data_IF_966849805826
#
_entry.id   IF_966849805826
#
_cell.length_a   1.000
_cell.length_b   1.000
_cell.length_c   1.000
_cell.angle_alpha   90.00
_cell.angle_beta   90.00
_cell.angle_gamma   90.00
#
_symmetry.space_group_name_H-M   'P 1'
#
loop_
_entity.id
_entity.type
_entity.pdbx_description
1 polymer ?
#
# COMPACT_ATOMS: atom_id res chain seq x y z
N UNK A 1 58.12 29.64 -75.24
CA UNK A 1 57.33 31.11 -76.26
C UNK A 1 55.78 30.79 -74.77
N UNK A 2 55.52 31.66 -74.17
CA UNK A 2 55.47 32.83 -74.10
C UNK A 2 55.52 33.30 -72.93
N UNK A 3 55.97 34.20 -72.10
CA UNK A 3 56.03 35.79 -71.17
C UNK A 3 55.05 35.88 -70.01
N UNK A 4 55.67 35.79 -68.88
CA UNK A 4 56.29 37.33 -68.16
C UNK A 4 54.62 37.69 -67.39
N UNK A 5 55.13 38.16 -65.88
CA UNK A 5 56.16 38.34 -64.89
C UNK A 5 55.42 38.81 -63.52
N UNK A 6 56.20 39.22 -62.53
CA UNK A 6 55.80 39.80 -61.59
C UNK A 6 55.30 39.32 -60.55
N UNK A 7 55.44 39.74 -58.65
CA UNK A 7 56.48 40.47 -58.23
C UNK A 7 56.33 39.74 -57.07
N UNK A 8 57.48 39.79 -56.21
CA UNK A 8 57.26 39.39 -54.60
C UNK A 8 56.18 40.77 -54.01
N UNK A 9 55.53 41.15 -52.56
CA UNK A 9 55.42 41.43 -51.83
C UNK A 9 55.58 40.66 -50.67
N UNK A 10 56.12 40.25 -49.28
CA UNK A 10 55.43 40.78 -47.71
C UNK A 10 54.58 41.75 -47.26
N UNK A 11 53.46 40.99 -47.49
CA UNK A 11 52.45 41.39 -45.85
C UNK A 11 52.01 40.72 -44.14
N UNK A 12 52.55 41.63 -43.64
CA UNK A 12 52.45 40.95 -42.48
C UNK A 12 51.21 40.37 -42.09
N UNK A 13 50.76 39.32 -41.26
CA UNK A 13 49.55 38.87 -40.81
C UNK A 13 49.29 39.63 -39.62
N UNK A 14 48.32 40.30 -39.61
CA UNK A 14 47.68 40.50 -38.25
C UNK A 14 47.15 39.72 -37.71
N UNK A 15 47.19 39.31 -36.24
CA UNK A 15 46.28 38.32 -36.09
C UNK A 15 44.99 38.85 -35.58
N UNK A 16 44.19 38.71 -35.99
CA UNK A 16 42.60 39.26 -35.13
C UNK A 16 42.60 37.88 -34.14
N UNK A 17 42.17 38.52 -33.32
CA UNK A 17 42.09 37.55 -31.65
C UNK A 17 40.27 37.53 -32.20
N UNK A 18 39.85 36.50 -32.53
CA UNK A 18 37.93 36.13 -32.54
C UNK A 18 37.67 35.96 -30.72
N UNK A 19 37.67 37.03 -29.92
CA UNK A 19 36.96 36.11 -28.99
C UNK A 19 35.86 35.46 -28.83
N UNK A 20 35.79 34.44 -28.88
CA UNK A 20 34.59 33.58 -28.45
C UNK A 20 33.80 33.75 -27.80
N UNK A 21 32.92 34.46 -26.93
CA UNK A 21 32.27 34.65 -25.82
C UNK A 21 31.71 33.33 -25.62
N UNK A 22 31.76 32.13 -24.70
CA UNK A 22 30.86 31.28 -24.45
C UNK A 22 29.94 32.00 -23.68
N UNK A 23 28.19 31.12 -24.07
CA UNK A 23 27.25 31.86 -22.78
C UNK A 23 27.41 31.65 -21.48
N UNK A 24 27.75 32.49 -20.77
CA UNK A 24 27.76 31.60 -19.38
C UNK A 24 26.25 30.50 -19.25
N UNK A 25 27.16 29.28 -19.36
CA UNK A 25 25.81 28.36 -18.37
C UNK A 25 25.50 29.06 -16.90
N UNK A 26 24.17 29.25 -17.01
CA UNK A 26 23.39 29.33 -15.60
C UNK A 26 23.07 28.08 -15.00
N UNK A 27 24.55 27.99 -14.25
CA UNK A 27 24.67 26.93 -13.27
C UNK A 27 23.11 26.82 -12.08
N UNK A 28 22.57 25.54 -13.00
CA UNK A 28 21.26 24.95 -12.45
C UNK A 28 21.69 24.75 -11.03
N UNK A 29 20.83 25.12 -9.78
CA UNK A 29 20.85 25.82 -8.44
C UNK A 29 20.74 24.05 -8.53
N UNK A 30 22.15 23.44 -7.66
CA UNK A 30 22.64 21.94 -7.23
C UNK A 30 21.50 21.37 -6.81
N UNK A 31 20.68 20.30 -7.17
CA UNK A 31 19.96 19.18 -7.06
C UNK A 31 20.33 18.68 -5.08
N UNK A 32 20.34 19.52 -4.46
CA UNK A 32 20.31 19.29 -3.10
C UNK A 32 19.78 17.40 -2.87
N UNK A 33 20.05 16.65 -3.11
CA UNK A 33 19.77 15.23 -3.17
C UNK A 33 19.36 15.62 -1.33
N UNK A 34 18.58 15.83 -1.28
CA UNK A 34 18.15 15.71 0.67
C UNK A 34 18.17 14.58 0.87
N UNK A 35 19.20 14.03 1.36
CA UNK A 35 19.27 13.00 2.41
C UNK A 35 17.68 12.98 3.20
N UNK A 36 17.31 11.86 2.95
CA UNK A 36 15.80 11.31 3.87
C UNK A 36 16.05 12.03 5.00
N UNK A 37 15.39 13.19 5.24
CA UNK A 37 15.64 13.27 6.59
C UNK A 37 14.63 12.43 7.39
N UNK A 38 15.02 12.19 9.04
CA UNK A 38 14.58 10.81 9.36
C UNK A 38 13.15 11.61 9.76
N UNK A 39 11.92 10.85 10.35
CA UNK A 39 10.81 11.20 10.31
C UNK A 39 10.93 11.26 12.07
N UNK A 40 10.33 12.25 12.94
CA UNK A 40 10.81 12.06 13.86
C UNK A 40 9.79 11.40 15.24
N UNK A 41 8.68 11.52 14.57
CA UNK A 41 7.31 10.55 14.74
C UNK A 41 7.16 8.97 15.05
N UNK A 42 6.71 8.86 16.60
CA UNK A 42 6.82 7.38 17.05
C UNK A 42 5.49 6.74 16.83
N UNK A 43 4.53 7.94 17.32
CA UNK A 43 2.79 7.26 16.85
C UNK A 43 2.11 8.42 15.67
N UNK A 44 1.37 8.21 14.76
CA UNK A 44 0.83 8.95 13.96
C UNK A 44 -0.19 8.46 13.42
N UNK A 45 -1.73 8.98 13.30
CA UNK A 45 -2.93 8.59 12.99
C UNK A 45 -3.90 9.62 12.68
N UNK A 46 -4.37 9.59 11.19
CA UNK A 46 -5.93 10.22 10.96
C UNK A 46 -6.81 9.44 11.03
N UNK A 47 -7.85 9.85 11.58
CA UNK A 47 -8.83 8.90 11.43
C UNK A 47 -10.17 9.68 11.25
N UNK A 48 -10.88 9.29 10.07
CA UNK A 48 -12.52 10.17 9.66
C UNK A 48 -13.11 9.56 10.37
N UNK A 49 -14.10 11.11 10.86
CA UNK A 49 -15.43 10.72 11.64
C UNK A 49 -16.59 11.13 10.70
N UNK A 50 -17.98 10.55 10.95
CA UNK A 50 -18.80 10.56 10.57
C UNK A 50 -19.90 11.63 10.37
N UNK A 51 -19.68 12.45 11.12
CA UNK A 51 -19.62 13.81 11.02
C UNK A 51 -18.88 14.98 10.44
N UNK A 52 -17.97 14.10 9.35
CA UNK A 52 -17.08 14.66 8.60
C UNK A 52 -15.78 15.52 9.24
N UNK A 53 -15.58 15.53 10.28
CA UNK A 53 -14.03 15.72 11.41
C UNK A 53 -13.72 14.70 10.58
N UNK A 54 -12.02 15.04 11.49
CA UNK A 54 -10.80 13.90 10.86
C UNK A 54 -10.44 14.82 12.41
N UNK A 55 -9.97 13.16 13.08
CA UNK A 55 -8.78 13.59 14.45
C UNK A 55 -7.72 12.85 13.84
N UNK A 56 -6.52 13.99 14.30
CA UNK A 56 -5.34 13.55 14.08
C UNK A 56 -4.48 13.79 15.46
N UNK A 57 -3.70 12.61 15.58
CA UNK A 57 -3.27 12.31 16.63
C UNK A 57 -1.83 12.29 15.89
N UNK A 58 -0.76 12.39 17.35
CA UNK A 58 0.89 11.96 17.29
C UNK A 58 1.94 12.20 18.29
N UNK A 59 2.94 11.67 18.44
CA UNK A 59 3.72 11.41 18.91
C UNK A 59 5.10 11.77 18.27
N UNK A 60 6.09 12.67 18.62
CA UNK A 60 7.01 13.22 18.44
C UNK A 60 8.07 13.51 19.26
N UNK A 61 8.64 12.66 20.24
CA UNK A 61 9.62 13.13 21.19
C UNK A 61 11.19 13.82 21.01
N UNK A 62 11.74 14.95 21.38
CA UNK A 62 12.71 15.86 20.62
C UNK A 62 11.95 16.93 19.47
N UNK A 63 10.89 17.17 19.46
CA UNK A 63 10.36 18.11 18.65
C UNK A 63 9.50 19.34 19.58
N UNK A 64 9.85 20.08 19.10
CA UNK A 64 9.16 21.01 19.87
C UNK A 64 7.77 21.89 19.14
N UNK A 65 7.56 21.52 18.16
CA UNK A 65 6.25 22.17 17.86
C UNK A 65 6.13 21.15 16.61
N UNK A 66 4.56 20.66 15.87
CA UNK A 66 4.23 20.12 15.09
C UNK A 66 3.21 21.27 14.29
N UNK A 67 2.88 21.41 13.15
CA UNK A 67 2.25 21.77 12.30
C UNK A 67 1.43 21.12 11.68
N UNK A 68 0.19 20.72 11.30
CA UNK A 68 -0.79 20.26 10.79
C UNK A 68 -0.92 20.83 9.79
N UNK A 69 -0.90 20.57 8.17
CA UNK A 69 -1.64 21.07 7.07
C UNK A 69 -2.33 20.44 6.41
N UNK A 70 -3.47 20.73 5.99
CA UNK A 70 -4.60 19.94 5.12
C UNK A 70 -4.67 21.10 3.81
N UNK A 71 -4.42 20.65 2.44
CA UNK A 71 -4.80 21.05 0.96
C UNK A 71 -3.80 22.53 1.36
N UNK A 72 -2.53 22.34 1.74
CA UNK A 72 -1.73 23.27 2.31
C UNK A 72 -2.08 23.85 2.83
N UNK A 73 -3.01 24.42 3.41
CA UNK A 73 -3.19 25.39 4.73
C UNK A 73 -3.07 24.57 5.96
N UNK A 74 -2.40 25.55 7.19
CA UNK A 74 -2.68 25.13 8.08
C UNK A 74 -3.73 24.72 9.10
N UNK A 75 -4.33 23.68 9.12
CA UNK A 75 -5.16 23.34 9.99
C UNK A 75 -5.28 23.17 12.00
N UNK A 76 -4.04 22.68 12.31
CA UNK A 76 -3.67 22.78 13.62
C UNK A 76 -2.09 22.75 13.79
N UNK A 77 -1.93 23.42 15.10
CA UNK A 77 -0.05 23.43 15.63
C UNK A 77 -0.65 22.53 17.13
N UNK A 78 0.46 21.94 17.58
CA UNK A 78 0.91 21.62 18.64
C UNK A 78 2.14 20.92 18.96
N UNK A 79 2.57 20.57 19.97
CA UNK A 79 3.78 20.42 20.58
C UNK A 79 4.10 18.60 20.09
N UNK A 80 5.01 18.44 21.06
CA UNK A 80 5.58 16.74 20.75
C UNK A 80 4.55 16.18 20.82
N UNK A 81 3.44 15.99 21.47
CA UNK A 81 2.07 15.45 21.39
C UNK A 81 0.86 16.44 21.13
N UNK A 82 0.05 15.73 20.50
CA UNK A 82 -1.33 15.72 19.89
C UNK A 82 -2.32 15.09 19.49
N UNK A 83 -3.59 16.04 19.83
CA UNK A 83 -4.55 15.20 19.82
C UNK A 83 -5.56 15.69 19.22
N UNK A 84 -5.86 16.44 17.78
CA UNK A 84 -6.53 17.73 17.59
C UNK A 84 -7.99 17.16 16.21
N UNK A 85 -8.96 17.81 16.48
CA UNK A 85 -10.12 17.92 16.04
C UNK A 85 -10.18 18.47 14.25
N UNK A 86 -9.69 18.35 13.21
CA UNK A 86 -9.92 19.57 12.14
C UNK A 86 -11.17 19.04 11.68
N UNK A 87 -11.82 20.24 11.10
CA UNK A 87 -13.22 20.53 11.35
C UNK A 87 -13.83 21.58 9.54
N UNK A 88 -14.72 21.36 8.76
CA UNK A 88 -15.23 22.55 8.05
C UNK A 88 -14.26 22.49 6.47
N UNK A 89 -13.11 21.04 6.47
CA UNK A 89 -12.30 21.17 5.26
C UNK A 89 -13.52 20.62 4.16
N UNK A 90 -12.86 20.85 2.46
CA UNK A 90 -13.81 20.90 1.35
C UNK A 90 -13.93 19.64 1.34
N UNK A 91 -15.14 18.98 0.64
CA UNK A 91 -15.12 17.59 0.23
C UNK A 91 -14.21 17.05 -0.81
N UNK A 92 -13.82 16.25 -0.51
CA UNK A 92 -12.44 15.01 -1.28
C UNK A 92 -12.65 13.86 -1.12
N UNK A 93 -12.26 12.92 -2.15
CA UNK A 93 -11.95 11.67 -2.03
C UNK A 93 -11.67 10.91 -1.14
N UNK A 94 -10.54 11.93 -0.75
CA UNK A 94 -9.36 11.35 0.45
C UNK A 94 -8.45 12.96 1.03
N UNK A 95 -8.99 13.14 1.91
CA UNK A 95 -8.52 13.70 3.14
C UNK A 95 -6.93 13.81 2.93
N UNK A 96 -5.80 14.40 2.72
CA UNK A 96 -4.38 14.50 3.54
C UNK A 96 -3.89 15.25 4.16
N UNK A 97 -3.68 14.87 5.04
CA UNK A 97 -3.05 16.06 6.30
C UNK A 97 -1.21 15.38 6.07
N UNK A 98 -0.88 16.71 5.87
CA UNK A 98 0.99 16.89 6.66
C UNK A 98 1.23 17.26 7.95
N UNK A 99 1.95 16.19 8.70
CA UNK A 99 2.45 16.26 9.94
C UNK A 99 3.78 16.79 9.24
N UNK A 100 3.87 18.62 9.86
CA UNK A 100 5.38 18.84 9.98
C UNK A 100 5.77 19.40 10.80
N UNK A 101 7.05 18.62 11.46
CA UNK A 101 7.66 19.18 12.86
C UNK A 101 8.69 20.44 12.52
N UNK A 102 8.67 20.45 13.53
CA UNK A 102 10.16 21.77 13.42
C UNK A 102 11.65 21.76 13.37
N UNK A 103 11.73 20.36 13.02
CA UNK A 103 13.00 19.67 12.84
C UNK A 103 12.26 18.29 12.37
N UNK A 104 13.42 17.91 11.53
CA UNK A 104 13.44 16.60 10.97
C UNK A 104 12.21 16.26 9.58
N UNK A 105 11.91 14.92 9.38
CA UNK A 105 11.18 14.92 7.68
C UNK A 105 9.66 14.88 8.26
N UNK A 106 8.35 15.30 7.54
CA UNK A 106 7.26 15.32 7.57
C UNK A 106 6.55 14.05 7.13
N UNK A 107 5.11 14.12 8.20
CA UNK A 107 5.17 12.67 7.68
C UNK A 107 3.70 13.19 6.97
N UNK A 108 2.99 12.62 5.78
CA UNK A 108 1.95 12.64 5.10
C UNK A 108 0.76 10.79 5.57
N UNK A 109 -0.20 11.93 5.68
CA UNK A 109 -1.02 10.96 6.49
C UNK A 109 -2.37 10.83 6.09
N UNK A 110 -3.34 10.23 5.82
CA UNK A 110 -4.88 10.38 5.39
C UNK A 110 -5.15 9.16 6.51
N UNK A 111 -7.56 9.09 6.75
CA UNK A 111 -7.53 7.98 6.92
C UNK A 111 -7.47 6.47 6.02
N UNK A 112 -7.04 5.24 6.60
CA UNK A 112 -6.74 4.40 6.23
C UNK A 112 -7.89 3.64 5.20
N UNK A 113 -9.43 4.17 5.88
CA UNK A 113 -10.09 3.70 5.42
C UNK A 113 -10.69 4.69 4.44
N UNK A 114 -11.08 4.15 3.02
CA UNK A 114 -11.52 5.18 2.01
C UNK A 114 -12.70 4.44 1.31
N UNK A 115 -14.03 5.51 2.09
CA UNK A 115 -15.44 4.88 1.76
C UNK A 115 -15.78 4.94 0.35
N UNK A 116 -16.03 3.78 0.24
CA UNK A 116 -16.69 3.13 -0.98
C UNK A 116 -17.98 2.59 -0.70
N UNK A 117 -19.07 3.04 -2.01
CA UNK A 117 -20.33 2.57 -1.79
C UNK A 117 -20.57 0.57 -2.15
N UNK A 118 -19.94 0.60 -2.96
CA UNK A 118 -19.99 -1.08 -3.40
C UNK A 118 -18.81 -1.63 -1.97
N UNK A 119 -17.94 -1.62 -1.90
CA UNK A 119 -16.87 -1.73 -0.99
C UNK A 119 -16.68 -1.30 0.42
N UNK A 120 -16.72 -2.05 1.25
CA UNK A 120 -16.87 -2.30 2.97
C UNK A 120 -15.21 -1.87 3.36
N UNK A 121 -14.38 -2.84 2.66
CA UNK A 121 -13.05 -3.25 3.41
C UNK A 121 -11.96 -2.49 2.52
N UNK A 122 -12.16 -1.79 1.93
CA UNK A 122 -11.09 -0.98 1.00
C UNK A 122 -10.73 0.36 1.78
N UNK A 123 -8.97 0.19 1.69
CA UNK A 123 -8.55 0.38 2.66
C UNK A 123 -7.18 0.77 1.86
N UNK A 124 -6.21 1.78 2.27
CA UNK A 124 -4.66 2.01 2.35
C UNK A 124 -3.77 1.13 3.34
N UNK A 125 -2.92 0.09 2.84
CA UNK A 125 -2.31 -0.46 3.24
C UNK A 125 -0.80 0.04 4.03
N UNK A 126 -0.67 1.04 3.82
CA UNK A 126 0.48 2.58 4.71
C UNK A 126 0.37 2.76 6.03
N UNK A 127 0.44 3.52 5.89
CA UNK A 127 1.15 4.70 6.98
C UNK A 127 1.29 4.11 8.52
N UNK A 128 1.92 2.79 8.17
CA UNK A 128 2.53 2.14 9.36
C UNK A 128 3.83 2.46 10.00
N UNK A 129 4.50 2.63 10.77
CA UNK A 129 5.82 2.93 11.19
C UNK A 129 6.70 1.54 11.11
N UNK A 130 7.62 1.60 10.73
CA UNK A 130 8.70 0.18 10.29
C UNK A 130 9.33 0.26 12.06
N UNK A 131 9.50 -0.84 12.47
CA UNK A 131 10.81 -0.87 13.80
C UNK A 131 12.10 -0.04 13.88
N UNK A 132 12.78 -0.39 12.41
CA UNK A 132 13.64 0.93 12.04
C UNK A 132 13.52 2.01 12.20
N UNK A 133 12.40 2.80 12.15
CA UNK A 133 11.65 3.88 12.37
C UNK A 133 10.93 4.94 10.94
N UNK A 134 11.60 4.50 10.05
CA UNK A 134 10.92 4.41 8.55
C UNK A 134 9.01 4.37 9.14
N UNK A 135 8.39 4.33 7.58
CA UNK A 135 7.08 4.65 7.23
C UNK A 135 6.99 4.33 6.10
N UNK A 136 5.92 3.46 6.27
CA UNK A 136 5.40 2.99 4.91
C UNK A 136 4.08 3.93 3.88
N UNK A 137 4.48 4.45 3.00
CA UNK A 137 4.01 5.22 2.33
C UNK A 137 2.37 5.01 1.76
N UNK A 138 1.59 6.08 2.39
CA UNK A 138 0.21 5.88 1.96
C UNK A 138 -0.29 6.13 0.73
N UNK A 139 -1.14 6.06 0.23
CA UNK A 139 -1.67 5.92 -1.44
C UNK A 139 -0.77 4.94 -2.69
N UNK A 140 -0.06 4.01 -2.22
CA UNK A 140 0.97 3.28 -3.08
C UNK A 140 0.48 1.67 -3.23
N UNK A 141 -0.36 1.65 -2.24
CA UNK A 141 -0.90 -0.01 -1.56
C UNK A 141 -2.52 0.08 -1.47
N UNK A 142 -3.27 -0.30 -1.86
CA UNK A 142 -4.59 -0.69 -1.51
C UNK A 142 -4.84 -2.05 -1.31
N UNK A 143 -5.74 -2.37 -0.46
CA UNK A 143 -6.55 -3.46 -0.02
C UNK A 143 -8.27 -3.40 -0.11
N UNK A 144 -8.57 -4.47 -0.36
CA UNK A 144 -10.14 -4.51 -0.56
C UNK A 144 -10.70 -5.43 -0.55
N UNK A 145 -12.06 -5.88 -0.64
CA UNK A 145 -13.18 -6.81 -0.56
C UNK A 145 -13.38 -6.65 -2.10
N UNK A 146 -14.62 -7.72 -3.01
CA UNK A 146 -14.83 -8.05 -4.59
C UNK A 146 -15.15 -6.38 -5.13
N UNK A 147 -14.72 -6.54 -6.70
CA UNK A 147 -15.31 -5.18 -7.15
C UNK A 147 -16.61 -5.36 -7.63
N UNK A 148 -17.04 -5.95 -7.92
CA UNK A 148 -18.16 -6.28 -8.55
C UNK A 148 -19.09 -5.40 -8.66
N UNK A 149 -18.96 -4.93 -7.18
CA UNK A 149 -20.40 -4.32 -6.40
C UNK A 149 -19.83 -2.69 -6.70
N UNK A 150 -18.71 -1.94 -6.79
CA UNK A 150 -18.61 -0.76 -6.98
C UNK A 150 -19.52 0.04 -7.85
N UNK A 151 -19.84 1.07 -7.42
CA UNK A 151 -20.90 2.20 -8.35
C UNK A 151 -20.02 2.93 -9.24
N UNK A 152 -20.53 3.56 -9.87
CA UNK A 152 -19.96 4.54 -11.09
C UNK A 152 -19.38 5.56 -10.39
N UNK A 153 -19.67 6.33 -9.11
CA UNK A 153 -18.78 7.24 -7.94
C UNK A 153 -17.76 6.38 -7.95
N UNK A 154 -17.71 5.21 -7.15
CA UNK A 154 -16.80 4.36 -6.86
C UNK A 154 -15.43 4.27 -7.99
N UNK A 155 -15.68 3.94 -9.46
CA UNK A 155 -15.49 3.75 -10.44
C UNK A 155 -14.08 4.97 -10.46
N UNK A 156 -15.24 5.90 -10.34
CA UNK A 156 -14.35 7.28 -10.97
C UNK A 156 -13.38 8.26 -9.63
N UNK A 157 -13.66 7.32 -8.36
CA UNK A 157 -13.19 7.42 -7.11
C UNK A 157 -12.05 6.72 -7.35
N UNK A 158 -11.80 5.69 -7.42
CA UNK A 158 -10.53 4.81 -7.52
C UNK A 158 -9.69 5.16 -8.83
N UNK A 159 -10.37 5.78 -10.40
CA UNK A 159 -9.36 6.50 -10.78
C UNK A 159 -8.49 7.59 -10.40
N UNK A 160 -9.56 8.47 -9.93
CA UNK A 160 -8.74 9.65 -9.31
C UNK A 160 -7.99 9.87 -8.48
N UNK A 161 -8.22 8.58 -7.32
CA UNK A 161 -7.13 8.14 -6.20
C UNK A 161 -5.90 6.99 -7.64
N UNK A 162 -5.87 7.49 -8.42
CA UNK A 162 -4.86 7.06 -9.67
C UNK A 162 -4.82 5.63 -9.25
N UNK A 163 -5.20 4.72 -9.00
CA UNK A 163 -5.14 2.84 -9.12
C UNK A 163 -5.13 2.68 -10.58
N UNK A 164 -4.00 1.71 -10.57
CA UNK A 164 -3.44 1.65 -11.92
C UNK A 164 -3.09 -0.01 -12.30
N UNK A 165 -3.82 -0.75 -11.17
CA UNK A 165 -3.29 -2.63 -11.47
C UNK A 165 -4.23 -3.12 -10.29
N UNK A 166 -4.82 -3.71 -10.47
CA UNK A 166 -5.89 -4.75 -10.02
C UNK A 166 -5.42 -6.37 -9.61
N UNK A 167 -5.61 -6.69 -8.31
CA UNK A 167 -4.67 -7.99 -8.79
C UNK A 167 -6.33 -8.94 -7.66
N UNK A 168 -6.44 -9.40 -8.51
CA UNK A 168 -7.42 -10.36 -8.22
C UNK A 168 -7.36 -11.55 -7.54
N UNK A 169 -6.78 -11.75 -6.10
CA UNK A 169 -6.79 -13.20 -5.89
C UNK A 169 -7.89 -14.09 -5.82
N UNK A 170 -9.06 -14.06 -6.03
CA UNK A 170 -10.47 -14.89 -6.31
C UNK A 170 -10.33 -16.30 -6.97
N UNK A 171 -11.16 -16.97 -6.88
CA UNK A 171 -10.82 -18.46 -7.82
C UNK A 171 -11.43 -17.89 -9.05
N UNK A 172 -11.25 -18.75 -10.21
CA UNK A 172 -12.14 -18.39 -11.56
C UNK A 172 -13.91 -18.62 -10.95
N UNK A 173 -13.92 -19.51 -10.61
CA UNK A 173 -15.77 -19.72 -10.42
C UNK A 173 -16.07 -18.32 -9.60
N UNK A 174 -15.02 -17.61 -8.74
CA UNK A 174 -15.92 -16.34 -7.73
C UNK A 174 -15.84 -15.36 -8.68
N UNK A 175 -14.75 -15.18 -9.77
CA UNK A 175 -14.54 -14.07 -10.42
C UNK A 175 -15.73 -14.18 -11.48
N UNK A 176 -16.59 -15.35 -12.30
CA UNK A 176 -17.31 -16.08 -13.41
C UNK A 176 -18.73 -15.86 -12.24
N UNK A 177 -18.68 -15.74 -11.14
CA UNK A 177 -20.14 -15.35 -10.55
C UNK A 177 -20.35 -13.80 -10.19
N UNK A 178 -19.14 -13.17 -9.80
CA UNK A 178 -19.00 -11.88 -9.64
C UNK A 178 -17.94 -11.33 -10.31
N UNK A 179 -17.59 -11.04 -11.45
CA UNK A 179 -16.82 -10.32 -12.23
C UNK A 179 -16.70 -8.77 -11.56
N UNK A 180 -15.36 -8.67 -11.36
CA UNK A 180 -14.98 -7.13 -11.26
C UNK A 180 -15.21 -6.29 -12.09
N UNK A 181 -15.81 -4.76 -11.30
CA UNK A 181 -15.76 -3.64 -11.90
C UNK A 181 -14.79 -3.02 -11.75
N UNK A 182 -13.35 -2.82 -12.89
CA UNK A 182 -12.64 -2.32 -12.82
C UNK A 182 -12.37 -1.08 -12.99
N UNK A 183 -11.36 0.07 -12.67
CA UNK A 183 -11.52 1.26 -13.05
C UNK A 183 -10.96 1.22 -14.24
N UNK A 184 -11.19 2.08 -15.43
CA UNK A 184 -11.06 2.60 -16.48
C UNK A 184 -9.39 2.93 -16.75
N UNK A 185 -8.25 2.18 -17.46
CA UNK A 185 -7.35 2.79 -17.70
C UNK A 185 -6.38 1.56 -16.57
N UNK A 186 -7.15 1.16 -15.72
CA UNK A 186 -6.04 0.17 -14.54
C UNK A 186 -6.41 -1.87 -15.43
N UNK A 187 -5.24 -1.74 -15.25
CA UNK A 187 -4.47 -3.42 -15.25
C UNK A 187 -5.43 -4.24 -14.70
N UNK A 188 -5.90 -5.16 -15.28
CA UNK A 188 -6.35 -6.46 -14.03
C UNK A 188 -5.60 -7.30 -14.13
N UNK A 189 -5.16 -8.17 -13.51
CA UNK A 189 -4.43 -9.16 -13.05
C UNK A 189 -4.70 -10.22 -12.13
N UNK A 190 -4.90 -11.30 -12.91
CA UNK A 190 -5.52 -12.35 -11.98
C UNK A 190 -4.38 -13.31 -10.99
N UNK A 191 -4.58 -13.31 -10.34
CA UNK A 191 -3.09 -13.90 -8.97
C UNK A 191 -3.97 -15.04 -8.32
N UNK A 192 -4.69 -15.97 -8.69
CA UNK A 192 -5.57 -16.85 -7.93
C UNK A 192 -4.85 -17.52 -7.01
N UNK A 193 -5.04 -17.29 -6.01
CA UNK A 193 -4.50 -17.99 -4.47
C UNK A 193 -4.67 -19.66 -4.21
N UNK A 194 -6.02 -19.88 -4.66
CA UNK A 194 -6.84 -21.39 -4.49
C UNK A 194 -6.95 -21.81 -5.75
N UNK A 195 -6.35 -21.21 -6.55
CA UNK A 195 -6.40 -22.12 -8.14
C UNK A 195 -6.34 -23.81 -8.14
N UNK A 196 -6.97 -24.63 -8.17
CA UNK A 196 -7.32 -26.17 -8.51
C UNK A 196 -7.12 -26.32 -7.47
N UNK A 197 -7.10 -25.43 -6.09
CA UNK A 197 -7.53 -26.34 -4.54
C UNK A 197 -8.25 -26.55 -4.19
N UNK A 198 -8.20 -28.02 -3.24
CA UNK A 198 -9.70 -28.91 -2.83
C UNK A 198 -9.33 -28.56 -1.46
N UNK A 199 -9.21 -27.04 -0.82
CA UNK A 199 -9.15 -26.13 0.43
C UNK A 199 -10.69 -25.76 0.38
N UNK A 200 -11.26 -25.88 1.55
CA UNK A 200 -12.82 -25.42 1.60
C UNK A 200 -13.98 -25.80 0.58
N UNK A 201 -13.51 -27.19 0.08
CA UNK A 201 -14.43 -28.17 -0.43
C UNK A 201 -16.05 -27.72 -0.09
N UNK A 202 -15.81 -28.50 1.10
CA UNK A 202 -17.48 -28.80 1.88
C UNK A 202 -17.20 -27.67 2.91
N UNK A 203 -18.23 -27.50 3.56
CA UNK A 203 -18.73 -26.32 4.40
C UNK A 203 -18.75 -27.22 5.71
N UNK A 204 -18.38 -26.23 6.92
CA UNK A 204 -17.86 -27.12 8.17
C UNK A 204 -19.26 -27.30 8.66
N UNK A 205 -19.61 -28.62 9.62
CA UNK A 205 -20.74 -28.78 10.28
C UNK A 205 -21.21 -28.25 11.92
N UNK A 206 -19.85 -27.77 12.32
CA UNK A 206 -19.10 -27.30 13.84
C UNK A 206 -18.23 -26.07 13.64
N UNK A 207 -18.32 -25.54 14.71
CA UNK A 207 -17.66 -23.98 15.13
C UNK A 207 -16.15 -24.37 15.23
N UNK A 208 -15.64 -25.62 15.65
CA UNK A 208 -14.52 -26.57 15.74
C UNK A 208 -14.10 -26.79 14.45
N UNK A 209 -15.00 -26.87 13.92
CA UNK A 209 -14.27 -27.30 11.88
C UNK A 209 -14.47 -26.13 11.12
N UNK A 210 -15.01 -25.18 11.84
CA UNK A 210 -15.15 -24.02 10.41
C UNK A 210 -13.82 -23.16 11.43
N UNK A 211 -13.80 -22.83 12.27
CA UNK A 211 -12.11 -22.76 12.59
C UNK A 211 -10.69 -23.19 12.44
N UNK A 212 -10.73 -24.59 12.33
CA UNK A 212 -9.61 -25.41 11.77
C UNK A 212 -9.76 -25.21 10.45
N UNK A 213 -10.48 -25.15 9.56
CA UNK A 213 -10.53 -24.75 7.79
C UNK A 213 -9.87 -23.57 8.12
N UNK A 214 -10.17 -22.66 8.50
CA UNK A 214 -9.99 -21.19 8.36
C UNK A 214 -8.03 -21.10 8.93
N UNK A 215 -7.94 -21.50 9.90
CA UNK A 215 -6.17 -22.26 10.16
C UNK A 215 -5.57 -22.49 9.09
N UNK A 216 -6.29 -23.77 8.82
CA UNK A 216 -5.39 -24.54 7.66
C UNK A 216 -5.43 -24.09 6.18
N UNK A 217 -6.34 -23.28 5.85
CA UNK A 217 -6.64 -22.05 5.02
C UNK A 217 -5.48 -21.20 4.98
N UNK A 218 -5.04 -20.14 6.10
CA UNK A 218 -3.93 -19.48 6.28
C UNK A 218 -2.58 -20.52 6.00
N UNK A 219 -2.44 -21.03 6.52
CA UNK A 219 -1.34 -22.60 6.45
C UNK A 219 -1.13 -22.23 4.45
N UNK A 220 -2.14 -22.74 3.96
CA UNK A 220 -2.03 -23.15 2.66
C UNK A 220 -1.98 -21.72 1.78
N UNK A 221 -2.27 -19.91 2.32
CA UNK A 221 -1.51 -18.99 1.74
C UNK A 221 -0.23 -19.09 1.56
N UNK A 222 0.65 -19.58 2.73
CA UNK A 222 2.02 -19.91 2.67
C UNK A 222 2.71 -20.78 1.80
N UNK A 223 2.44 -22.07 1.95
CA UNK A 223 3.02 -23.17 1.29
C UNK A 223 2.26 -23.58 0.45
N UNK A 224 1.44 -23.28 0.02
CA UNK A 224 0.35 -23.65 -1.06
C UNK A 224 1.10 -23.08 -2.58
N UNK A 225 1.76 -24.23 -3.70
CA UNK A 225 2.18 -23.91 -5.02
C UNK A 225 1.30 -22.42 -5.85
N UNK A 226 -0.15 -22.45 -5.39
CA UNK A 226 -0.67 -21.68 -6.20
C UNK A 226 -0.59 -20.06 -5.20
N UNK A 227 -0.90 -20.07 -3.81
CA UNK A 227 -0.67 -18.67 -3.22
C UNK A 227 0.87 -18.47 -3.38
N UNK A 228 1.85 -19.31 -3.30
CA UNK A 228 3.13 -18.75 -3.82
C UNK A 228 3.39 -17.86 -4.66
N UNK A 229 2.78 -18.78 -6.14
CA UNK A 229 2.93 -18.07 -7.50
C UNK A 229 1.94 -16.72 -7.12
N UNK A 230 0.72 -16.80 -6.78
CA UNK A 230 0.04 -15.50 -6.68
C UNK A 230 0.17 -14.24 -6.02
N UNK A 231 1.04 -14.72 -4.83
CA UNK A 231 2.08 -13.56 -3.83
C UNK A 231 3.40 -13.36 -4.82
N UNK A 232 3.76 -14.49 -5.02
CA UNK A 232 4.99 -13.56 -6.00
C UNK A 232 4.11 -12.81 -7.05
N UNK A 233 4.13 -13.04 -7.71
CA UNK A 233 3.25 -11.93 -8.52
C UNK A 233 2.95 -10.90 -8.42
N UNK A 234 1.91 -10.53 -7.04
CA UNK A 234 1.68 -9.27 -6.45
C UNK A 234 2.88 -8.65 -6.37
N UNK A 235 3.80 -8.94 -5.33
CA UNK A 235 5.32 -8.43 -4.37
C UNK A 235 6.34 -8.04 -6.16
N UNK A 236 6.32 -9.19 -7.33
CA UNK A 236 6.77 -8.39 -8.29
C UNK A 236 6.09 -7.13 -8.74
N UNK A 237 4.88 -7.13 -9.03
CA UNK A 237 3.55 -6.08 -9.01
C UNK A 237 4.30 -4.94 -8.23
N UNK A 238 4.43 -4.98 -6.72
CA UNK A 238 4.64 -3.37 -5.71
C UNK A 238 6.47 -3.30 -6.03
N UNK A 239 6.96 -3.82 -6.68
CA UNK A 239 8.65 -3.78 -7.05
C UNK A 239 8.86 -2.79 -8.14
N UNK A 240 7.79 -3.06 -9.12
CA UNK A 240 7.81 -2.53 -10.45
C UNK A 240 6.73 -0.88 -10.35
N UNK A 241 7.81 0.22 -10.39
CA UNK A 241 7.44 1.78 -9.81
C UNK A 241 6.09 2.32 -10.92
N UNK A 242 6.34 1.63 -12.15
CA UNK A 242 5.19 1.81 -12.88
C UNK A 242 3.80 2.01 -12.80
N UNK A 243 3.38 0.89 -11.63
CA UNK A 243 2.59 0.32 -11.04
C UNK A 243 1.96 0.67 -9.30
N UNK A 244 2.73 1.82 -9.19
CA UNK A 244 2.09 2.68 -8.37
C UNK A 244 0.81 2.80 -8.05
N UNK A 245 0.25 2.90 -6.72
CA UNK A 245 -1.40 2.56 -6.27
C UNK A 245 -1.93 1.62 -6.89
N UNK A 246 -1.07 0.27 -6.52
CA UNK A 246 -1.74 -0.91 -7.06
C UNK A 246 -3.02 -1.02 -6.50
N UNK A 247 -4.03 -2.63 -6.28
CA UNK A 247 -5.25 -2.65 -5.47
C UNK A 247 -4.55 -4.13 -5.86
N UNK A 248 -4.77 -5.00 -4.26
CA UNK A 248 -4.75 -6.67 -4.17
C UNK A 248 -6.34 -6.38 -3.49
N UNK A 249 -7.15 -7.78 -4.13
CA UNK A 249 -9.10 -7.97 -3.47
C UNK A 249 -8.82 -9.75 -3.45
N UNK A 250 -9.69 -9.92 -2.08
CA UNK A 250 -10.51 -11.30 -2.64
C UNK A 250 -12.03 -10.84 -2.22
N UNK A 251 -12.67 -12.05 -2.59
CA UNK A 251 -14.05 -11.91 -2.19
C UNK A 251 -14.21 -10.95 -0.53
N UNK A 252 -14.29 -10.88 0.59
CA UNK A 252 -14.44 -10.47 1.53
C UNK A 252 -12.92 -9.34 1.98
N UNK A 253 -11.83 -9.55 1.29
CA UNK A 253 -10.77 -8.57 1.88
C UNK A 253 -10.46 -8.84 3.20
N UNK A 254 -10.31 -10.01 3.50
CA UNK A 254 -10.15 -10.73 4.80
C UNK A 254 -8.60 -11.65 4.84
N UNK A 255 -9.02 -12.69 4.41
CA UNK A 255 -8.06 -14.02 4.69
C UNK A 255 -6.96 -14.12 3.32
N UNK A 256 -7.10 -14.20 2.38
CA UNK A 256 -6.42 -14.26 0.99
C UNK A 256 -5.80 -12.41 1.05
N UNK A 257 -6.53 -12.09 0.83
CA UNK A 257 -5.87 -10.58 1.08
C UNK A 257 -5.25 -9.71 2.55
N UNK A 258 -5.81 -10.73 3.64
CA UNK A 258 -5.39 -10.07 4.66
C UNK A 258 -3.69 -10.59 4.67
N UNK A 259 -3.20 -11.70 4.19
CA UNK A 259 -1.76 -13.05 3.54
C UNK A 259 -0.94 -11.74 3.32
N UNK A 260 -1.83 -11.44 2.28
CA UNK A 260 -1.06 -10.52 1.04
C UNK A 260 -0.47 -8.96 2.12
N UNK A 261 -1.35 -8.63 2.72
CA UNK A 261 -1.12 -7.34 3.50
C UNK A 261 0.14 -7.68 4.63
N UNK A 262 -0.29 -8.47 5.20
CA UNK A 262 0.54 -9.26 6.62
C UNK A 262 2.14 -9.42 6.13
N UNK A 263 2.48 -9.81 4.75
CA UNK A 263 3.34 -10.65 4.17
C UNK A 263 4.44 -9.89 3.93
N UNK A 264 3.53 -8.37 3.23
CA UNK A 264 3.78 -7.14 2.57
C UNK A 264 4.47 -5.77 4.06
N UNK A 265 3.70 -6.18 5.05
CA UNK A 265 4.19 -4.76 5.98
C UNK A 265 4.98 -6.06 6.90
N UNK A 266 5.40 -7.29 7.17
CA UNK A 266 6.33 -8.07 8.01
C UNK A 266 7.93 -7.39 7.06
N UNK A 267 7.74 -7.65 5.17
CA UNK A 267 8.78 -7.78 4.70
C UNK A 267 9.38 -6.53 4.80
N UNK A 268 8.64 -5.30 4.89
CA UNK A 268 8.66 -3.55 5.06
C UNK A 268 9.40 -3.63 6.47
N UNK A 269 9.67 -4.59 7.89
CA UNK A 269 9.52 -4.55 8.79
C UNK A 269 8.62 -3.60 9.80
N UNK A 270 7.34 -3.90 9.86
CA UNK A 270 6.34 -3.47 10.18
C UNK A 270 6.34 -4.10 11.86
N UNK A 271 6.14 -3.58 13.11
CA UNK A 271 5.94 -4.37 14.33
C UNK A 271 4.83 -5.38 14.24
N UNK A 272 4.75 -6.79 14.18
CA UNK A 272 4.01 -7.91 14.49
C UNK A 272 2.98 -7.49 14.63
N UNK A 273 2.99 -6.37 15.99
CA UNK A 273 1.49 -6.39 16.45
C UNK A 273 0.78 -5.08 15.83
N UNK A 274 1.54 -4.49 15.31
CA UNK A 274 0.77 -3.66 14.36
C UNK A 274 0.14 -3.95 13.05
N UNK A 275 1.03 -5.28 12.52
CA UNK A 275 0.61 -6.52 11.26
C UNK A 275 -0.81 -7.15 11.87
N UNK A 276 -0.48 -7.65 12.71
CA UNK A 276 -2.56 -7.98 13.60
C UNK A 276 -3.17 -7.33 13.43
N UNK A 277 -3.19 -6.14 13.89
CA UNK A 277 -3.45 -4.55 14.24
C UNK A 277 -4.33 -4.94 12.72
N UNK A 278 -4.03 -4.17 11.74
CA UNK A 278 -4.43 -4.29 10.35
C UNK A 278 -5.39 -5.52 9.74
N UNK A 279 -4.56 -6.85 10.12
CA UNK A 279 -5.44 -7.62 9.70
C UNK A 279 -6.77 -7.88 10.36
N UNK A 280 -7.43 -7.51 11.92
CA UNK A 280 -8.73 -7.79 12.56
C UNK A 280 -9.20 -6.42 12.36
N UNK A 281 -8.35 -5.86 12.37
CA UNK A 281 -9.41 -4.16 11.38
C UNK A 281 -10.31 -4.81 10.92
N UNK A 282 -10.50 -6.15 9.29
CA UNK A 282 -11.50 -6.37 8.82
C UNK A 282 -12.57 -6.92 9.65
N UNK A 283 -12.71 -7.57 11.13
CA UNK A 283 -13.69 -7.25 11.67
C UNK A 283 -14.66 -5.80 12.05
N UNK A 284 -13.91 -4.61 11.85
CA UNK A 284 -14.31 -3.85 12.05
C UNK A 284 -15.52 -3.12 11.06
N UNK A 285 -14.31 -2.95 9.74
CA UNK A 285 -15.04 -2.33 8.57
C UNK A 285 -16.17 -3.48 7.93
N UNK A 286 -16.08 -4.76 8.21
CA UNK A 286 -17.11 -5.83 8.19
C UNK A 286 -18.50 -6.14 9.06
N UNK A 287 -18.18 -5.45 9.91
CA UNK A 287 -19.10 -5.44 11.02
C UNK A 287 -20.41 -5.80 10.48
N UNK A 288 -21.37 -4.70 9.77
CA UNK A 288 -22.54 -4.70 9.36
C UNK A 288 -22.30 -5.81 7.98
N UNK A 289 -21.82 -5.97 7.08
CA UNK A 289 -22.01 -7.15 6.28
C UNK A 289 -22.25 -8.12 7.11
N UNK A 290 -21.13 -8.81 8.04
CA UNK A 290 -21.01 -10.16 8.50
C UNK A 290 -22.44 -10.36 9.39
N UNK A 291 -22.82 -8.85 10.16
CA UNK A 291 -24.19 -9.12 10.87
C UNK A 291 -25.46 -9.26 10.18
N UNK A 292 -25.63 -8.93 9.16
CA UNK A 292 -26.40 -8.85 7.96
C UNK A 292 -26.91 -10.33 7.61
N UNK A 293 -25.58 -10.74 6.80
CA UNK A 293 -25.11 -12.35 6.17
C UNK A 293 -25.65 -13.15 7.60
N UNK A 294 -25.17 -13.27 8.67
CA UNK A 294 -25.51 -14.10 10.11
C UNK A 294 -27.13 -13.89 10.36
N UNK A 295 -27.69 -12.60 10.52
CA UNK A 295 -28.90 -12.25 10.40
C UNK A 295 -30.11 -13.19 9.54
N UNK A 296 -29.39 -13.42 8.37
CA UNK A 296 -30.35 -14.24 7.07
C UNK A 296 -29.95 -15.86 7.42
N UNK A 297 -29.51 -16.27 8.24
CA UNK A 297 -29.36 -17.62 9.04
C UNK A 297 -29.69 -18.02 9.93
N UNK A 298 -30.40 -19.38 9.81
CA UNK A 298 -31.14 -20.28 11.44
C UNK A 298 -29.80 -19.61 12.24
N UNK A 299 -29.79 -19.42 13.74
CA UNK A 299 -28.67 -19.11 14.96
C UNK A 299 -27.82 -20.29 15.11
N UNK A 300 -28.65 -21.60 15.00
CA UNK A 300 -27.42 -22.54 14.65
C UNK A 300 -26.51 -22.86 13.64
N UNK A 301 -27.40 -22.61 12.77
CA UNK A 301 -26.28 -22.29 11.34
C UNK A 301 -25.04 -20.75 11.13
N UNK A 302 -25.72 -20.24 11.92
CA UNK A 302 -25.04 -18.65 12.27
C UNK A 302 -24.22 -18.88 12.42
N UNK A 303 -23.91 -19.81 13.92
CA UNK A 303 -23.23 -20.02 15.24
C UNK A 303 -21.39 -21.18 14.25
N UNK A 304 -22.30 -21.91 13.27
CA UNK A 304 -20.77 -22.67 12.69
C UNK A 304 -20.38 -21.48 11.78
N UNK A 305 -21.28 -20.45 11.33
CA UNK A 305 -20.56 -19.46 10.07
C UNK A 305 -20.05 -18.45 10.06
N UNK A 306 -20.04 -18.11 11.66
CA UNK A 306 -19.06 -16.97 12.07
C UNK A 306 -18.21 -17.30 12.11
N UNK A 307 -17.21 -17.75 12.50
CA UNK A 307 -15.90 -17.64 12.29
C UNK A 307 -15.42 -17.80 10.34
N UNK A 308 -15.90 -18.48 9.74
CA UNK A 308 -15.92 -18.14 8.50
C UNK A 308 -15.87 -16.40 8.07
N UNK A 309 -16.36 -15.56 8.96
CA UNK A 309 -16.43 -14.56 8.37
C UNK A 309 -15.79 -13.45 9.14
N UNK A 310 -15.96 -14.36 10.03
CA UNK A 310 -14.76 -12.98 11.04
C UNK A 310 -12.99 -13.57 10.86
N UNK A 311 -12.33 -12.72 11.32
CA UNK A 311 -10.74 -12.78 11.11
C UNK A 311 -10.31 -12.87 12.78
N UNK A 312 -9.45 -13.92 13.05
CA UNK A 312 -9.42 -13.86 14.73
C UNK A 312 -7.89 -13.93 14.62
N UNK A 313 -6.78 -13.99 15.47
CA UNK A 313 -5.41 -14.09 15.60
C UNK A 313 -5.04 -15.46 15.65
N UNK A 314 -5.45 -16.30 15.49
CA UNK A 314 -4.89 -17.76 15.71
C UNK A 314 -4.82 -18.08 14.05
N UNK A 315 -5.74 -17.90 13.29
CA UNK A 315 -5.64 -17.94 11.92
C UNK A 315 -4.38 -17.12 11.53
N UNK A 316 -3.81 -15.74 11.36
CA UNK A 316 -3.28 -15.20 10.81
C UNK A 316 -1.47 -15.84 11.48
N UNK A 317 -2.01 -16.12 12.54
CA UNK A 317 -0.53 -16.42 13.58
C UNK A 317 -0.28 -18.26 13.06
N UNK A 318 -1.49 -18.89 12.66
CA UNK A 318 -1.39 -19.80 11.95
C UNK A 318 -0.28 -19.86 10.63
N UNK A 319 -0.43 -18.86 9.83
CA UNK A 319 0.87 -18.11 8.87
C UNK A 319 1.63 -17.78 8.97
N UNK A 320 1.84 -17.62 9.88
CA UNK A 320 3.26 -17.31 10.45
C UNK A 320 4.03 -17.86 11.04
N UNK A 321 3.18 -19.03 11.62
CA UNK A 321 3.97 -20.56 12.00
C UNK A 321 4.55 -21.33 11.30
N UNK A 322 3.57 -21.21 9.51
CA UNK A 322 3.93 -22.15 8.75
C UNK A 322 5.25 -21.54 8.13
N UNK A 323 4.79 -19.96 7.83
CA UNK A 323 6.32 -19.35 7.45
C UNK A 323 7.82 -19.80 7.87
N UNK A 324 7.49 -20.14 9.35
CA UNK A 324 8.68 -20.24 10.36
C UNK A 324 8.84 -21.65 10.34
N UNK A 325 7.55 -22.80 10.09
CA UNK A 325 8.15 -24.02 9.82
C UNK A 325 8.79 -24.88 8.24
N UNK A 326 8.55 -24.07 7.39
CA UNK A 326 8.72 -24.31 5.91
C UNK A 326 9.97 -23.64 5.58
N UNK A 327 10.15 -22.34 5.77
CA UNK A 327 11.03 -21.33 5.26
C UNK A 327 11.90 -21.37 6.81
N UNK A 328 12.00 -20.98 7.83
CA UNK A 328 12.35 -21.18 9.34
C UNK A 328 12.62 -19.39 9.03
N UNK A 329 12.82 -18.32 8.28
CA UNK A 329 12.80 -16.92 8.34
C UNK A 329 11.57 -16.12 7.35
N UNK A 330 11.50 -15.00 8.03
CA UNK A 330 10.57 -14.74 6.89
C UNK A 330 11.12 -14.00 5.50
N UNK A 331 12.36 -13.81 6.07
CA UNK A 331 13.25 -13.42 4.49
C UNK A 331 13.78 -14.10 3.92
N UNK A 332 13.77 -15.52 4.07
CA UNK A 332 13.69 -16.72 3.64
C UNK A 332 12.54 -17.39 2.39
N UNK A 333 11.17 -17.16 3.21
CA UNK A 333 9.93 -17.23 2.83
C UNK A 333 9.81 -15.85 1.27
N UNK A 334 9.90 -14.79 1.68
CA UNK A 334 10.06 -13.80 0.45
C UNK A 334 10.98 -13.85 -0.67
N UNK A 335 12.41 -14.44 -0.06
CA UNK A 335 12.79 -15.22 -1.41
C UNK A 335 12.78 -16.55 -1.97
N UNK A 336 12.69 -17.52 -1.26
CA UNK A 336 12.19 -18.92 -1.45
C UNK A 336 10.96 -19.18 -2.15
N UNK A 337 10.28 -18.79 -0.78
CA UNK A 337 8.38 -19.01 -1.67
C UNK A 337 8.00 -18.05 -2.24
N UNK A 338 8.07 -16.68 -2.06
CA UNK A 338 7.81 -15.73 -3.16
C UNK A 338 8.75 -15.36 -4.21
N UNK A 339 9.99 -16.17 -4.18
CA UNK A 339 10.38 -15.64 -5.53
C UNK A 339 10.87 -14.50 -6.06
N UNK A 340 11.29 -13.05 -4.56
CA UNK A 340 11.76 -12.31 -4.91
C UNK A 340 12.91 -11.58 -4.27
N UNK A 341 13.44 -11.48 -5.41
CA UNK A 341 15.39 -11.44 -5.22
C UNK A 341 15.56 -10.49 -3.73
N UNK A 342 16.93 -10.29 -4.20
CA UNK A 342 17.32 -8.66 -3.35
C UNK A 342 17.44 -7.57 -4.15
N UNK A 343 17.27 -7.65 -5.01
CA UNK A 343 17.07 -6.95 -5.66
C UNK A 343 15.88 -5.78 -5.52
N UNK A 344 15.33 -6.64 -5.72
CA UNK A 344 13.02 -6.36 -6.39
C UNK A 344 12.84 -5.92 -4.75
N UNK A 345 13.41 -6.65 -3.71
CA UNK A 345 12.92 -6.67 -1.86
C UNK A 345 14.44 -4.95 -1.96
N UNK A 346 14.95 -4.82 -2.30
CA UNK A 346 15.39 -3.46 -1.98
C UNK A 346 14.96 -2.41 -2.53
N UNK A 347 14.39 -2.61 -3.98
CA UNK A 347 13.50 -1.73 -4.81
C UNK A 347 11.91 -1.58 -3.82
N UNK A 348 11.76 -2.71 -3.71
CA UNK A 348 10.27 -2.79 -2.87
C UNK A 348 10.24 -1.65 -1.43
N UNK A 349 11.42 -1.69 -0.70
CA UNK A 349 11.44 -0.99 0.41
C UNK A 349 12.05 0.54 0.10
N UNK A 350 12.64 1.08 -0.77
CA UNK A 350 13.00 2.20 -1.24
C UNK A 350 11.56 2.60 -1.92
N UNK A 351 10.53 1.79 -2.54
CA UNK A 351 9.74 2.73 -3.13
C UNK A 351 8.52 2.84 -1.99
N UNK A 352 8.40 2.08 -1.20
CA UNK A 352 7.27 2.12 0.11
C UNK A 352 8.10 2.77 1.44
N UNK A 353 8.81 2.75 1.31
CA UNK A 353 9.08 3.56 2.69
C UNK A 353 10.05 4.95 2.67
N UNK A 354 8.98 5.99 3.82
CA UNK A 354 10.05 7.35 4.02
C UNK A 354 10.63 7.30 5.29
N UNK A 355 11.35 8.30 5.07
CA UNK A 355 12.14 8.80 6.78
C UNK A 355 13.66 8.46 7.28
#
# INVERSE_FOLDING_TARGET
MNKLTLAGAALALTAVSVSLTAPAALAAPARHTAATSRIPFTAATVTAKDDGSYRVVWTAPGVRSVTVRANGHVVARGGARGDVTVRGLAAADRQWFDLVPARGGSLRLADRLVKLDGAVNFRDAGGYRTADGHWVKMGEIYRSDALDKLTAADLAKLKRLGIRVDYDLRTASERTAAPDRVPSGARYVVADVLAGSSTMTSMPTTEAAAVRMMVDGEKFMVSGDTARAAYGTVFAGVADPSRRALLYHCTAGKDRTGWSSAALLTALGVPRTTVMADYLASNTYRAAANAATLAAMPPAQAKVYKPLLDVRPEYLDSGFQEVSTEYGSFNSYVRDGLGIDAKEFRQIKKDLLVG
#
